data_IF_491843148537
#
_entry.id   IF_491843148537
#
_cell.length_a   1.000
_cell.length_b   1.000
_cell.length_c   1.000
_cell.angle_alpha   90.00
_cell.angle_beta   90.00
_cell.angle_gamma   90.00
#
_symmetry.space_group_name_H-M   'P 1'
#
loop_
_entity.id
_entity.type
_entity.pdbx_description
1 polymer ?
#
# COMPACT_ATOMS: atom_id res chain seq x y z
N UNK A 1 -0.91 4.91 -17.13
CA UNK A 1 -0.05 6.04 -17.39
C UNK A 1 1.35 5.62 -16.92
N UNK A 2 1.72 5.58 -17.81
CA UNK A 2 3.17 5.33 -18.15
C UNK A 2 4.18 6.77 -17.99
N UNK A 3 5.40 6.01 -16.24
CA UNK A 3 6.24 7.08 -15.91
C UNK A 3 7.62 6.53 -16.23
N UNK A 4 8.20 6.82 -16.88
CA UNK A 4 10.09 6.79 -16.91
C UNK A 4 10.69 8.20 -16.27
N UNK A 5 10.50 8.98 -15.73
CA UNK A 5 11.26 10.29 -15.55
C UNK A 5 11.26 10.09 -14.00
N UNK A 6 12.20 10.05 -13.23
CA UNK A 6 12.95 10.03 -11.83
C UNK A 6 12.84 11.68 -11.34
N UNK A 7 11.96 12.94 -12.37
CA UNK A 7 11.75 14.27 -12.01
C UNK A 7 10.22 14.35 -12.12
N UNK A 8 9.16 13.24 -12.50
CA UNK A 8 8.09 13.34 -12.61
C UNK A 8 6.97 13.38 -11.06
N UNK A 9 6.32 14.58 -10.54
CA UNK A 9 6.01 14.47 -9.57
C UNK A 9 5.07 13.44 -8.83
N UNK A 10 4.25 12.62 -9.57
CA UNK A 10 3.90 11.40 -8.80
C UNK A 10 4.62 11.17 -8.39
N UNK A 11 6.03 10.59 -9.00
CA UNK A 11 7.21 9.76 -8.34
C UNK A 11 7.68 10.55 -6.86
N UNK A 12 7.82 11.89 -7.16
CA UNK A 12 8.27 12.44 -6.14
C UNK A 12 7.22 13.00 -4.96
N UNK A 13 5.84 12.75 -5.31
CA UNK A 13 4.47 12.46 -4.17
C UNK A 13 4.84 11.08 -2.83
N UNK A 14 4.63 10.17 -4.26
CA UNK A 14 5.28 8.71 -3.57
C UNK A 14 6.31 8.82 -2.67
N UNK A 15 7.41 8.89 -2.87
CA UNK A 15 8.89 9.18 -2.20
C UNK A 15 8.50 10.28 -0.83
N UNK A 16 7.94 11.24 -0.95
CA UNK A 16 7.67 12.09 -0.05
C UNK A 16 6.52 11.04 1.02
N UNK A 17 5.28 10.54 0.92
CA UNK A 17 4.74 9.69 1.17
C UNK A 17 5.60 8.50 1.87
N UNK A 18 6.32 8.18 1.07
CA UNK A 18 7.37 7.01 1.78
C UNK A 18 7.80 7.54 3.31
N UNK A 19 8.78 8.35 3.03
CA UNK A 19 9.75 9.13 3.98
C UNK A 19 9.23 10.14 4.92
N UNK A 20 8.28 10.64 4.46
CA UNK A 20 7.97 11.36 5.98
C UNK A 20 6.21 10.92 6.51
N UNK A 21 6.27 10.32 7.52
CA UNK A 21 5.29 9.97 8.41
C UNK A 21 4.49 10.49 8.56
N UNK A 22 4.64 11.85 8.91
CA UNK A 22 3.84 13.21 9.40
C UNK A 22 2.84 13.31 7.98
N UNK A 23 3.24 13.53 6.97
CA UNK A 23 2.45 13.81 5.90
C UNK A 23 1.88 12.57 5.70
N UNK A 24 2.04 11.41 5.94
CA UNK A 24 1.32 10.03 5.35
C UNK A 24 0.32 9.53 6.43
N UNK A 25 0.05 10.73 7.57
CA UNK A 25 -0.57 10.73 8.40
C UNK A 25 -1.70 11.66 8.46
N UNK A 26 -1.60 12.62 8.07
CA UNK A 26 -2.06 13.74 7.59
C UNK A 26 -2.98 13.75 6.23
N UNK A 27 -2.03 12.53 5.26
CA UNK A 27 -2.98 12.70 4.20
C UNK A 27 -3.87 11.35 4.31
N UNK A 28 -3.93 10.29 5.47
CA UNK A 28 -4.58 9.33 5.64
C UNK A 28 -4.33 8.29 4.82
N UNK A 29 -2.90 7.99 4.39
CA UNK A 29 -2.30 7.34 3.54
C UNK A 29 -1.75 6.21 3.79
N UNK A 30 -1.58 4.94 3.69
CA UNK A 30 -0.49 3.99 3.81
C UNK A 30 -0.15 3.46 2.33
N UNK A 31 1.76 3.32 2.71
CA UNK A 31 2.24 2.62 1.21
C UNK A 31 2.62 0.84 1.61
N UNK A 32 1.77 0.40 0.81
CA UNK A 32 2.07 -1.21 0.56
C UNK A 32 2.86 -1.74 -0.71
N UNK A 33 3.91 -2.80 -0.19
CA UNK A 33 4.84 -3.15 -1.06
C UNK A 33 5.07 -4.05 -0.94
N UNK A 34 4.78 -4.94 -1.97
CA UNK A 34 4.89 -6.38 -2.61
C UNK A 34 3.61 -7.19 -2.74
N UNK A 35 3.76 -7.96 -3.74
CA UNK A 35 2.55 -9.02 -4.16
C UNK A 35 1.98 -9.57 -2.87
N UNK A 36 2.14 -9.99 -1.99
CA UNK A 36 1.18 -10.95 -1.11
C UNK A 36 0.97 -9.63 -0.14
N UNK A 37 1.35 -9.00 0.15
CA UNK A 37 0.99 -8.23 1.01
C UNK A 37 -0.69 -6.86 0.42
N UNK A 38 -0.22 -6.41 -0.86
CA UNK A 38 -1.42 -6.11 -1.50
C UNK A 38 -2.36 -7.08 -1.66
N UNK A 39 -2.25 -8.07 -2.00
CA UNK A 39 -3.14 -9.19 -2.56
C UNK A 39 -4.38 -9.30 -1.13
N UNK A 40 -3.35 -9.42 0.46
CA UNK A 40 -3.92 -9.83 1.45
C UNK A 40 -4.66 -8.77 1.72
N UNK A 41 -4.30 -7.07 1.21
CA UNK A 41 -5.28 -5.97 1.76
C UNK A 41 -6.29 -5.74 1.03
N UNK A 42 -6.43 -6.37 -0.53
CA UNK A 42 -7.24 -6.39 -1.31
C UNK A 42 -8.42 -7.34 -1.00
N UNK A 43 -7.97 -8.90 -0.29
CA UNK A 43 -8.95 -10.09 -0.05
C UNK A 43 -9.26 -9.46 1.43
N UNK A 44 -8.54 -8.83 1.64
CA UNK A 44 -10.06 -8.23 3.52
C UNK A 44 -10.72 -7.24 2.65
N UNK A 45 -10.94 -6.79 1.37
CA UNK A 45 -12.03 -5.61 1.02
C UNK A 45 -11.39 -4.23 0.67
N UNK A 46 -10.17 -4.10 1.31
CA UNK A 46 -9.19 -2.57 1.27
C UNK A 46 -8.90 -2.47 -0.17
N UNK A 47 -9.10 -1.20 -0.86
CA UNK A 47 -9.48 -0.52 -2.36
C UNK A 47 -7.72 0.43 -1.85
N UNK A 48 -7.04 -0.07 -3.05
CA UNK A 48 -5.92 1.01 -3.24
C UNK A 48 -6.39 2.31 -3.95
N UNK A 49 -6.17 3.75 -3.67
CA UNK A 49 -6.26 4.79 -4.61
C UNK A 49 -5.16 4.65 -5.84
N UNK A 50 -3.64 4.15 -5.39
CA UNK A 50 -2.80 4.03 -6.97
C UNK A 50 -2.75 2.90 -7.23
N UNK A 51 -2.35 1.91 -7.76
CA UNK A 51 -1.66 0.82 -8.16
C UNK A 51 -0.70 0.91 -8.90
N UNK A 52 0.86 0.57 -8.75
CA UNK A 52 1.90 0.86 -8.88
C UNK A 52 2.29 -0.15 -9.66
N UNK A 53 2.80 -0.70 -10.97
CA UNK A 53 3.39 -1.63 -11.48
C UNK A 53 4.73 -1.91 -12.13
N UNK A 54 6.16 -2.34 -12.21
CA UNK A 54 7.08 -2.04 -12.87
C UNK A 54 7.22 -3.50 -13.60
N UNK A 55 7.02 -3.36 -14.77
CA UNK A 55 6.39 -4.82 -15.54
C UNK A 55 8.19 -5.54 -15.57
N UNK A 56 9.16 -5.05 -15.47
CA UNK A 56 10.48 -5.47 -15.89
C UNK A 56 11.02 -6.00 -14.39
N UNK A 57 9.99 -6.07 -13.30
CA UNK A 57 10.32 -6.16 -11.93
C UNK A 57 9.38 -7.40 -11.61
N UNK A 58 7.77 -7.44 -12.52
CA UNK A 58 6.52 -8.11 -11.74
C UNK A 58 7.30 -9.55 -12.21
N UNK A 59 6.90 -11.00 -11.34
CA UNK A 59 6.99 -12.37 -11.61
C UNK A 59 5.46 -12.89 -11.26
N UNK A 60 4.64 -11.97 -10.77
CA UNK A 60 3.27 -12.26 -10.40
C UNK A 60 2.55 -11.18 -10.72
N UNK A 61 1.32 -11.67 -11.17
CA UNK A 61 0.47 -10.76 -11.91
C UNK A 61 -0.66 -9.93 -10.32
N UNK A 62 -1.26 -9.22 -10.29
CA UNK A 62 -2.10 -8.86 -9.51
C UNK A 62 -3.08 -8.43 -10.70
N UNK A 63 -4.35 -9.21 -10.96
CA UNK A 63 -5.24 -8.57 -11.45
C UNK A 63 -5.98 -8.01 -10.70
N UNK A 64 -6.25 -6.61 -11.18
CA UNK A 64 -7.19 -5.62 -11.04
C UNK A 64 -8.64 -5.48 -10.95
N UNK A 65 -9.27 -5.66 -10.17
CA UNK A 65 -10.79 -5.55 -10.24
C UNK A 65 -11.30 -4.36 -11.19
N UNK A 66 -11.92 -4.74 -12.25
CA UNK A 66 -12.24 -3.54 -13.02
C UNK A 66 -13.06 -2.60 -12.58
N UNK A 67 -13.72 -2.65 -11.90
CA UNK A 67 -14.40 -2.05 -10.83
C UNK A 67 -14.75 -1.94 -9.25
N UNK A 68 -14.12 -1.34 -8.42
CA UNK A 68 -14.23 -1.56 -6.80
C UNK A 68 -15.02 -0.55 -6.44
N UNK A 69 -16.32 -0.61 -6.45
CA UNK A 69 -17.58 -0.50 -6.01
C UNK A 69 -17.09 1.60 -6.18
N UNK A 70 -17.10 1.93 -7.62
CA UNK A 70 -17.38 3.26 -7.73
C UNK A 70 -16.07 4.51 -7.60
N UNK A 71 -15.41 3.77 -6.97
CA UNK A 71 -13.86 4.37 -7.16
C UNK A 71 -12.83 3.47 -7.69
N UNK A 72 -12.16 4.82 -8.40
CA UNK A 72 -11.17 4.57 -9.91
C UNK A 72 -9.90 4.54 -8.97
N UNK A 73 -9.22 2.69 -8.84
CA UNK A 73 -8.08 3.13 -8.96
C UNK A 73 -7.32 3.73 -9.68
N UNK A 74 -6.41 4.42 -9.55
CA UNK A 74 -5.17 4.43 -10.26
C UNK A 74 -4.06 3.87 -11.07
N UNK A 75 -4.30 3.57 -12.33
CA UNK A 75 -3.53 2.22 -12.51
C UNK A 75 -1.96 3.54 -13.78
N UNK A 76 -0.81 2.91 -12.44
CA UNK A 76 0.27 3.52 -13.05
C UNK A 76 1.53 2.58 -13.23
N UNK A 77 2.37 2.55 -14.56
CA UNK A 77 3.31 1.59 -15.03
C UNK A 77 4.35 2.33 -15.22
N UNK A 78 5.65 2.17 -14.45
CA UNK A 78 6.78 2.49 -14.23
C UNK A 78 8.09 1.34 -14.59
N UNK A 79 9.42 2.41 -15.36
CA UNK A 79 10.20 1.51 -15.84
C UNK A 79 10.78 1.01 -14.03
N UNK A 80 11.93 -0.11 -14.37
CA UNK A 80 12.77 -0.40 -12.47
C UNK A 80 13.21 1.13 -12.16
N UNK A 81 14.20 1.69 -12.89
CA UNK A 81 14.56 3.11 -12.23
C UNK A 81 13.55 4.03 -11.27
N UNK A 82 12.59 4.13 -11.88
CA UNK A 82 11.76 4.90 -11.05
C UNK A 82 11.00 3.92 -9.92
N UNK A 83 10.38 2.75 -10.05
CA UNK A 83 10.25 2.21 -9.12
C UNK A 83 11.13 1.71 -8.01
N UNK A 84 12.32 1.46 -7.85
CA UNK A 84 13.79 1.22 -6.98
C UNK A 84 13.64 2.66 -6.56
N UNK A 85 13.67 3.77 -7.04
CA UNK A 85 13.51 4.94 -6.42
C UNK A 85 12.64 5.40 -5.53
N UNK A 86 10.58 4.34 -5.52
CA UNK A 86 10.07 5.00 -4.59
C UNK A 86 10.12 3.55 -3.81
N UNK A 87 10.34 2.45 -4.06
CA UNK A 87 10.45 1.25 -3.08
C UNK A 87 11.45 1.60 -1.68
N UNK A 88 10.60 0.98 -1.17
CA UNK A 88 11.56 1.09 0.19
C UNK A 88 12.56 -0.70 0.63
N UNK A 89 12.33 -1.53 -0.55
CA UNK A 89 12.95 -2.55 -0.65
C UNK A 89 14.40 -2.53 -1.13
N UNK A 90 15.89 -3.17 -1.11
CA UNK A 90 16.52 -3.36 -2.13
C UNK A 90 16.31 -4.48 -3.33
N UNK A 91 15.60 -5.16 -3.25
CA UNK A 91 14.84 -6.41 -3.82
C UNK A 91 13.50 -6.05 -4.22
N UNK A 92 12.66 -5.04 -5.09
CA UNK A 92 10.83 -5.41 -5.00
C UNK A 92 10.88 -5.91 -6.10
N UNK A 93 9.78 -6.44 -5.86
CA UNK A 93 9.06 -7.61 -6.72
C UNK A 93 8.12 -7.24 -7.74
N UNK A 94 8.14 -5.04 -8.09
CA UNK A 94 7.38 -4.54 -9.44
C UNK A 94 6.46 -3.97 -8.39
N UNK A 95 5.19 -4.42 -7.15
CA UNK A 95 4.76 -3.84 -6.79
C UNK A 95 4.53 -3.20 -5.79
N UNK A 96 3.69 -2.03 -6.11
CA UNK A 96 3.21 -0.91 -5.07
C UNK A 96 2.74 -0.29 -4.96
N UNK A 97 1.17 -0.28 -4.29
CA UNK A 97 0.24 0.30 -3.63
C UNK A 97 -0.03 1.50 -2.42
N UNK A 98 -0.89 2.26 -2.63
CA UNK A 98 -1.25 3.68 -1.84
C UNK A 98 -2.66 3.51 -1.74
N UNK A 99 -2.78 3.14 -0.27
CA UNK A 99 -3.93 2.62 0.31
C UNK A 99 -4.63 3.90 1.35
N UNK A 100 -5.96 3.87 1.84
CA UNK A 100 -6.16 4.91 2.80
C UNK A 100 -6.19 4.12 3.94
N UNK A 101 -5.45 4.57 4.94
CA UNK A 101 -5.42 3.79 6.62
C UNK A 101 -6.47 3.47 6.67
N UNK A 102 -6.69 2.17 7.23
CA UNK A 102 -7.95 1.38 7.38
C UNK A 102 -8.56 1.95 8.83
N UNK A 103 -9.42 2.98 9.36
CA UNK A 103 -10.09 3.16 10.71
C UNK A 103 -10.58 2.21 11.25
N UNK A 104 -10.71 1.97 12.15
CA UNK A 104 -11.25 0.92 13.22
C UNK A 104 -10.80 1.19 14.66
N UNK A 105 -12.33 1.88 15.21
CA UNK A 105 -12.67 2.24 16.85
C UNK A 105 -12.92 1.04 17.49
N UNK A 106 -13.00 0.97 18.64
CA UNK A 106 -13.38 -0.40 19.90
C UNK A 106 -14.93 -0.27 19.83
N UNK A 107 -15.89 0.38 19.78
CA UNK A 107 -17.29 0.72 19.50
C UNK A 107 -17.52 -0.11 18.14
N UNK A 108 -16.75 -0.47 17.08
CA UNK A 108 -17.29 -0.76 16.30
C UNK A 108 -16.50 -3.04 16.51
N UNK A 109 -15.63 -3.39 17.40
CA UNK A 109 -15.82 -4.33 17.55
C UNK A 109 -16.46 -5.26 17.99
N UNK A 110 -16.40 -6.17 17.05
CA UNK A 110 -17.51 -7.40 17.15
C UNK A 110 -17.40 -8.62 18.16
N UNK A 111 -17.57 -8.95 18.99
CA UNK A 111 -16.71 -10.67 20.03
C UNK A 111 -17.95 -11.80 19.83
N UNK A 112 -17.05 -12.46 18.73
CA UNK A 112 -18.12 -13.82 19.38
C UNK A 112 -18.40 -14.26 20.56
N UNK A 113 -19.55 -15.51 21.09
CA UNK A 113 -19.97 -15.78 22.62
C UNK A 113 -18.57 -15.66 23.24
N UNK A 114 -17.39 -16.36 22.73
CA UNK A 114 -16.05 -16.88 23.69
C UNK A 114 -15.24 -16.35 22.88
N UNK A 115 -14.67 -15.26 23.00
CA UNK A 115 -13.83 -14.55 22.65
C UNK A 115 -12.52 -15.03 23.30
N UNK A 116 -11.50 -14.81 22.14
CA UNK A 116 -9.88 -15.03 22.65
C UNK A 116 -9.59 -13.86 22.65
N UNK A 117 -8.80 -12.59 23.59
CA UNK A 117 -8.49 -11.64 23.69
C UNK A 117 -6.89 -11.38 23.61
N UNK A 118 -6.40 -10.47 22.78
CA UNK A 118 -5.00 -10.46 23.25
C UNK A 118 -5.00 -8.55 23.25
N UNK A 119 -4.27 -8.48 24.87
CA UNK A 119 -3.92 -7.00 25.22
C UNK A 119 -2.24 -6.84 24.79
N UNK A 120 -2.33 -5.46 23.68
CA UNK A 120 -0.46 -5.81 24.07
C UNK A 120 -0.64 -4.08 24.70
N UNK A 121 0.33 -4.01 26.22
CA UNK A 121 0.61 -3.08 26.20
C UNK A 121 1.99 -2.70 26.22
N UNK A 122 2.14 -1.16 26.50
CA UNK A 122 3.50 -1.31 26.01
C UNK A 122 5.44 -1.42 25.16
N UNK A 123 4.11 -1.86 23.63
CA UNK A 123 5.16 -2.36 22.73
C UNK A 123 6.55 -1.51 22.35
N UNK A 124 7.34 -1.66 22.72
CA UNK A 124 8.30 -0.90 22.57
C UNK A 124 9.04 -0.59 21.04
N UNK A 125 9.44 -2.44 20.14
CA UNK A 125 9.81 -2.61 18.61
C UNK A 125 9.02 -2.75 18.10
N UNK A 126 8.74 -2.29 16.64
CA UNK A 126 8.40 -2.95 15.51
C UNK A 126 9.31 -4.86 15.54
N UNK A 127 8.30 -4.96 15.26
CA UNK A 127 8.70 -6.66 15.02
C UNK A 127 8.75 -8.07 16.07
N UNK A 128 8.64 -7.06 17.24
CA UNK A 128 7.84 -8.06 18.41
C UNK A 128 6.31 -8.78 18.36
#
# INVERSE_FOLDING_TARGET
MDITSLQNPHVKHIVRLRDDKRQRREADLMLVEGYDEIQLALSAGHKPQTLLSAPELVSRQILPGEEWDGVSTERITVNRAVFEKMSYRENPDGWLAVFPIPHTALDQLELSAVPLLIVAESIEKPGN
#
